data_IF_749240835621
#
_entry.id   IF_749240835621
#
_cell.length_a   1.000
_cell.length_b   1.000
_cell.length_c   1.000
_cell.angle_alpha   90.00
_cell.angle_beta   90.00
_cell.angle_gamma   90.00
#
_symmetry.space_group_name_H-M   'P 1'
#
loop_
_entity.id
_entity.type
_entity.pdbx_description
1 polymer ?
#
# COMPACT_ATOMS: atom_id res chain seq x y z
N UNK A 1 69.24 25.02 -12.47
CA UNK A 1 68.80 23.28 -11.98
C UNK A 1 68.41 23.71 -10.88
N UNK A 2 67.17 24.13 -9.98
CA UNK A 2 66.91 23.60 -8.45
C UNK A 2 65.54 23.02 -8.33
N UNK A 3 64.92 22.14 -7.87
CA UNK A 3 63.84 21.38 -8.45
C UNK A 3 62.57 22.04 -7.77
N UNK A 4 61.54 21.69 -8.39
CA UNK A 4 59.77 22.12 -8.38
C UNK A 4 59.28 21.53 -7.32
N UNK A 5 59.02 21.75 -6.34
CA UNK A 5 58.32 20.57 -5.29
C UNK A 5 56.84 21.11 -5.65
N UNK A 6 56.39 20.14 -6.07
CA UNK A 6 54.94 20.07 -6.21
C UNK A 6 54.55 19.58 -5.17
N UNK A 7 53.56 20.61 -4.72
CA UNK A 7 52.45 20.01 -3.15
C UNK A 7 51.21 19.77 -3.64
N UNK A 8 51.29 18.07 -4.18
CA UNK A 8 49.99 17.69 -4.75
C UNK A 8 48.92 17.30 -2.84
N UNK A 9 48.40 18.54 -3.04
CA UNK A 9 47.66 18.09 -1.78
C UNK A 9 46.39 17.57 -2.16
N UNK A 10 46.50 16.29 -1.22
CA UNK A 10 45.24 14.80 -1.89
C UNK A 10 44.04 15.49 -0.92
N UNK A 11 43.37 16.18 -1.22
CA UNK A 11 42.44 16.28 -0.52
C UNK A 11 41.15 14.86 -0.72
N UNK A 12 41.36 14.66 0.05
CA UNK A 12 40.58 12.75 0.76
C UNK A 12 38.70 13.83 0.82
N UNK A 13 37.98 13.57 0.20
CA UNK A 13 37.15 13.22 -0.32
C UNK A 13 36.28 12.27 0.75
N UNK A 14 35.98 12.62 2.02
CA UNK A 14 35.43 12.26 3.29
C UNK A 14 34.17 12.00 2.95
N UNK A 15 33.58 11.25 1.86
CA UNK A 15 32.05 11.25 1.39
C UNK A 15 31.49 10.20 3.02
N UNK A 16 30.79 11.65 3.80
CA UNK A 16 30.43 10.92 4.98
C UNK A 16 29.29 9.99 4.56
N UNK A 17 28.94 8.96 4.82
CA UNK A 17 28.17 8.03 4.58
C UNK A 17 27.08 8.51 5.48
N UNK A 18 26.12 9.46 5.12
CA UNK A 18 24.87 9.86 5.94
C UNK A 18 24.30 8.32 6.22
N UNK A 19 24.54 8.04 7.25
CA UNK A 19 23.35 6.45 7.97
C UNK A 19 22.01 6.81 7.64
N UNK A 20 21.29 5.78 6.61
CA UNK A 20 20.03 6.15 6.32
C UNK A 20 18.97 5.76 7.70
N UNK A 21 18.30 7.23 7.98
CA UNK A 21 17.60 7.59 9.17
C UNK A 21 15.79 6.16 8.76
N UNK A 22 16.16 5.04 9.27
CA UNK A 22 14.60 4.45 8.90
C UNK A 22 13.50 4.75 9.81
N UNK A 23 13.68 5.33 10.66
CA UNK A 23 13.08 5.71 11.90
C UNK A 23 12.09 6.57 11.15
N UNK A 24 12.28 7.42 10.55
CA UNK A 24 11.72 8.39 9.41
C UNK A 24 11.02 7.93 8.50
N UNK A 25 11.66 7.17 7.86
CA UNK A 25 10.59 6.31 6.99
C UNK A 25 9.46 5.62 7.75
N UNK A 26 9.95 4.84 8.82
CA UNK A 26 8.56 3.73 9.37
C UNK A 26 7.38 4.92 10.44
N UNK A 27 7.97 6.14 10.72
CA UNK A 27 7.17 7.06 10.87
C UNK A 27 6.07 7.98 9.46
N UNK A 28 6.86 7.63 8.39
CA UNK A 28 5.95 8.83 7.40
C UNK A 28 5.22 7.32 7.18
N UNK A 29 5.61 6.04 7.13
CA UNK A 29 4.64 4.90 6.59
C UNK A 29 3.38 4.79 7.81
N UNK A 30 3.41 4.75 8.99
CA UNK A 30 2.68 5.04 10.08
C UNK A 30 1.79 6.10 9.78
N UNK A 31 2.57 7.60 9.66
CA UNK A 31 1.52 8.63 9.51
C UNK A 31 0.08 8.36 8.32
N UNK A 32 1.04 7.69 7.07
CA UNK A 32 0.18 7.38 5.94
C UNK A 32 -0.82 6.61 6.32
N UNK A 33 -0.52 5.50 6.92
CA UNK A 33 -1.22 4.67 7.47
C UNK A 33 -2.51 5.15 8.02
N UNK A 34 -2.36 5.99 9.42
CA UNK A 34 -4.01 6.57 10.12
C UNK A 34 -4.37 7.25 9.20
N UNK A 35 -3.63 7.83 8.22
CA UNK A 35 -4.57 9.17 7.30
C UNK A 35 -5.60 8.20 6.75
N UNK A 36 -5.17 7.15 5.65
CA UNK A 36 -5.90 6.36 4.85
C UNK A 36 -7.13 5.21 5.89
N UNK A 37 -6.39 5.06 7.32
CA UNK A 37 -7.59 4.51 8.08
C UNK A 37 -8.81 5.42 8.18
N UNK A 38 -8.28 6.89 9.05
CA UNK A 38 -9.16 7.68 9.20
C UNK A 38 -10.06 8.03 8.08
N UNK A 39 -9.54 8.19 6.66
CA UNK A 39 -10.33 8.27 5.60
C UNK A 39 -10.90 7.09 5.10
N UNK A 40 -10.83 5.85 4.91
CA UNK A 40 -11.31 4.92 4.99
C UNK A 40 -12.95 4.56 6.16
N UNK A 41 -12.54 4.81 7.31
CA UNK A 41 -13.80 5.08 8.12
C UNK A 41 -15.25 5.67 7.95
N UNK A 42 -14.48 7.02 7.20
CA UNK A 42 -15.34 8.37 7.06
C UNK A 42 -15.90 8.34 5.86
N UNK A 43 -15.13 7.98 5.22
CA UNK A 43 -15.80 7.56 3.40
C UNK A 43 -16.71 6.48 3.37
N UNK A 44 -17.79 6.83 2.90
CA UNK A 44 -18.85 6.31 2.19
C UNK A 44 -19.27 6.52 0.50
N UNK A 45 -18.92 5.37 -0.01
CA UNK A 45 -19.07 5.35 -1.23
C UNK A 45 -20.51 5.14 -1.71
N UNK A 46 -20.50 5.39 -3.34
CA UNK A 46 -22.00 4.09 -4.02
C UNK A 46 -20.20 3.39 -4.56
N UNK A 47 -20.68 2.26 -4.23
CA UNK A 47 -19.64 1.14 -4.96
C UNK A 47 -20.34 1.45 -6.72
N UNK A 48 -19.44 1.28 -7.53
CA UNK A 48 -19.13 1.31 -9.00
C UNK A 48 -19.98 0.10 -9.55
N UNK A 49 -20.83 0.09 -10.14
CA UNK A 49 -22.12 -1.56 -10.60
C UNK A 49 -21.42 -1.30 -12.33
N UNK A 50 -21.04 -2.41 -12.72
CA UNK A 50 -21.19 -2.42 -14.10
C UNK A 50 -21.83 -4.15 -14.15
N UNK A 51 -22.18 -4.29 -15.50
CA UNK A 51 -23.54 -5.99 -15.24
C UNK A 51 -22.97 -7.01 -15.52
N UNK A 52 -21.36 -7.09 -15.37
CA UNK A 52 -20.54 -8.12 -15.37
C UNK A 52 -20.72 -8.30 -13.41
N UNK A 53 -20.66 -7.29 -12.96
CA UNK A 53 -20.63 -7.33 -11.23
C UNK A 53 -21.92 -7.85 -10.49
N UNK A 54 -23.11 -7.07 -11.29
CA UNK A 54 -24.45 -7.36 -11.19
C UNK A 54 -24.59 -8.92 -11.48
N UNK A 55 -24.40 -9.56 -12.34
CA UNK A 55 -24.22 -11.20 -12.55
C UNK A 55 -23.59 -11.98 -12.05
N UNK A 56 -22.57 -11.60 -10.85
CA UNK A 56 -22.07 -12.75 -9.90
C UNK A 56 -23.08 -13.10 -8.63
N UNK A 57 -22.79 -13.94 -8.16
CA UNK A 57 -23.31 -14.95 -7.30
C UNK A 57 -23.21 -13.18 -6.12
N UNK A 58 -23.87 -13.84 -5.34
CA UNK A 58 -23.79 -12.91 -3.30
C UNK A 58 -22.54 -13.19 -2.73
N UNK A 59 -21.66 -14.22 -3.17
CA UNK A 59 -20.68 -14.92 -2.51
C UNK A 59 -19.30 -14.15 -3.36
N UNK A 60 -19.29 -14.49 -4.32
CA UNK A 60 -18.69 -13.48 -5.38
C UNK A 60 -18.46 -11.84 -5.56
N UNK A 61 -19.60 -11.27 -5.40
CA UNK A 61 -19.87 -9.84 -5.06
C UNK A 61 -19.18 -9.70 -3.74
N UNK A 62 -19.16 -10.23 -2.64
CA UNK A 62 -18.32 -10.01 -1.48
C UNK A 62 -16.55 -10.39 -1.56
N UNK A 63 -16.27 -10.84 -2.60
CA UNK A 63 -15.16 -11.53 -2.32
C UNK A 63 -14.33 -10.31 -3.22
N UNK A 64 -15.46 -9.67 -4.14
CA UNK A 64 -14.83 -8.60 -5.06
C UNK A 64 -14.44 -7.36 -4.08
N UNK A 65 -15.73 -7.42 -3.52
CA UNK A 65 -15.78 -6.05 -2.79
C UNK A 65 -15.04 -5.94 -1.63
N UNK A 66 -14.70 -6.70 -0.80
CA UNK A 66 -13.75 -7.15 -0.06
C UNK A 66 -11.94 -6.73 -1.08
N UNK A 67 -11.71 -7.39 -1.85
CA UNK A 67 -10.55 -7.45 -2.34
C UNK A 67 -10.26 -6.26 -3.01
N UNK A 68 -11.54 -5.18 -3.51
CA UNK A 68 -11.01 -3.83 -3.70
C UNK A 68 -11.10 -2.66 -2.69
N UNK A 69 -11.65 -3.19 -1.79
CA UNK A 69 -11.22 -2.58 -0.21
C UNK A 69 -10.11 -2.57 0.28
N UNK A 70 -9.38 -4.13 0.27
CA UNK A 70 -8.31 -4.17 0.82
C UNK A 70 -7.04 -3.78 -0.24
N UNK A 71 -7.64 -3.29 -1.57
CA UNK A 71 -6.57 -3.11 -2.57
C UNK A 71 -6.61 -1.25 -2.11
N UNK A 72 -7.71 -0.35 -1.95
CA UNK A 72 -7.91 0.76 -2.26
C UNK A 72 -7.10 1.13 -0.66
N UNK A 73 -7.19 0.68 0.25
CA UNK A 73 -6.27 0.36 1.46
C UNK A 73 -4.80 0.74 1.31
N UNK A 74 -4.30 -0.48 0.79
CA UNK A 74 -2.90 -0.74 0.09
C UNK A 74 -2.48 0.30 -0.93
N UNK A 75 -2.99 0.97 -1.97
CA UNK A 75 -3.02 2.09 -2.54
C UNK A 75 -2.60 3.16 -2.38
N UNK A 76 -3.46 3.60 -0.96
CA UNK A 76 -3.43 5.26 0.03
C UNK A 76 -2.18 5.01 0.63
N UNK A 77 -1.61 3.64 0.79
CA UNK A 77 -0.24 3.57 1.71
C UNK A 77 1.36 3.24 0.71
N UNK A 78 0.68 2.48 -0.44
CA UNK A 78 2.03 1.77 -0.88
C UNK A 78 3.17 2.46 -1.41
N UNK A 79 3.20 4.20 -1.48
CA UNK A 79 4.58 4.97 -1.89
C UNK A 79 5.58 4.90 -0.51
N UNK A 80 4.85 4.80 0.35
CA UNK A 80 5.44 4.84 1.77
C UNK A 80 5.77 3.91 2.08
N UNK A 81 4.95 2.82 2.19
CA UNK A 81 5.19 1.15 2.01
C UNK A 81 6.32 1.03 1.27
N UNK A 82 6.82 1.11 0.08
CA UNK A 82 7.23 0.66 -0.39
C UNK A 82 9.15 1.32 -0.49
N UNK A 83 9.55 2.51 -0.06
CA UNK A 83 10.03 3.46 0.44
C UNK A 83 10.71 2.92 1.59
N UNK A 84 9.78 2.35 2.91
CA UNK A 84 10.46 1.99 3.83
C UNK A 84 10.51 0.12 3.54
N UNK A 85 9.97 -0.64 2.99
CA UNK A 85 10.89 -1.86 2.35
C UNK A 85 12.15 -1.79 1.94
N UNK A 86 12.35 -0.29 0.77
CA UNK A 86 13.77 -0.30 0.54
C UNK A 86 14.29 -0.29 1.41
N UNK A 87 14.59 0.37 2.13
CA UNK A 87 15.45 0.76 3.25
C UNK A 87 15.46 -0.16 4.23
N UNK A 88 14.36 -1.09 4.56
CA UNK A 88 14.61 -2.33 5.73
C UNK A 88 15.34 -3.58 4.63
N UNK A 89 15.12 -3.86 3.62
CA UNK A 89 16.30 -4.28 2.79
C UNK A 89 17.43 -4.79 2.75
N UNK A 90 18.44 -2.88 2.78
CA UNK A 90 19.36 -2.95 2.71
C UNK A 90 20.37 -3.05 3.69
N UNK A 91 19.65 -3.76 4.78
CA UNK A 91 20.23 -4.35 6.07
C UNK A 91 19.31 -5.57 6.93
N UNK A 92 20.05 -6.13 7.03
CA UNK A 92 19.38 -7.93 7.49
C UNK A 92 18.42 -7.55 8.67
N UNK A 93 17.58 -7.10 8.68
CA UNK A 93 16.47 -6.74 9.72
C UNK A 93 15.05 -7.37 8.84
N UNK A 94 15.19 -8.79 8.91
CA UNK A 94 14.34 -9.60 8.40
C UNK A 94 12.99 -9.49 9.56
N UNK A 95 13.59 -9.19 10.94
CA UNK A 95 12.35 -9.63 11.73
C UNK A 95 11.36 -8.19 12.15
N UNK A 96 12.08 -6.93 11.41
CA UNK A 96 10.95 -5.81 11.31
C UNK A 96 10.08 -5.79 9.99
N UNK A 97 10.57 -6.11 9.22
CA UNK A 97 9.99 -6.59 8.00
C UNK A 97 8.54 -7.20 8.09
N UNK A 98 9.11 -8.76 8.55
CA UNK A 98 8.08 -9.89 8.94
C UNK A 98 7.11 -9.13 10.07
N UNK A 99 7.38 -8.22 10.75
CA UNK A 99 6.40 -7.76 11.94
C UNK A 99 5.41 -6.60 11.01
N UNK A 100 5.60 -6.19 10.26
CA UNK A 100 5.39 -5.34 8.99
C UNK A 100 4.69 -5.68 8.16
N UNK A 101 5.10 -6.39 7.63
CA UNK A 101 4.27 -7.70 6.84
C UNK A 101 1.90 -7.69 7.42
N UNK A 102 2.60 -8.08 8.62
CA UNK A 102 1.91 -8.35 9.18
C UNK A 102 0.40 -7.45 10.02
N UNK A 103 0.62 -5.82 9.66
CA UNK A 103 0.05 -5.13 9.67
C UNK A 103 -0.47 -5.00 8.39
N UNK A 104 -2.24 -4.74 8.27
CA UNK A 104 -3.00 -4.39 7.39
C UNK A 104 -2.47 -3.30 6.26
N UNK A 105 -2.64 -3.91 5.15
CA UNK A 105 -2.33 -2.94 4.07
C UNK A 105 -0.80 -2.33 3.94
N UNK A 106 0.70 -3.20 4.52
CA UNK A 106 1.88 -2.98 4.16
C UNK A 106 2.27 -3.88 2.68
N UNK A 107 1.35 -5.30 2.30
CA UNK A 107 1.97 -5.28 1.20
C UNK A 107 0.49 -5.22 0.87
N UNK A 108 0.34 -6.02 -0.66
CA UNK A 108 -0.21 -6.06 -1.69
C UNK A 108 -1.65 -7.03 -1.32
N UNK A 109 -2.79 -6.68 -0.97
CA UNK A 109 -3.48 -7.76 -1.07
C UNK A 109 -3.80 -8.96 -2.16
N UNK A 110 -4.07 -10.49 -1.19
CA UNK A 110 -4.22 -11.60 -2.11
C UNK A 110 -5.16 -11.07 -2.99
N UNK A 111 -4.80 -12.24 -4.36
CA UNK A 111 -5.92 -11.66 -5.17
C UNK A 111 -6.55 -13.20 -5.39
N UNK A 112 -6.27 -14.17 -4.59
CA UNK A 112 -6.38 -15.94 -4.56
C UNK A 112 -7.99 -15.94 -4.55
N UNK A 113 -8.64 -15.45 -4.14
CA UNK A 113 -10.15 -15.19 -3.78
C UNK A 113 -10.92 -14.82 -4.81
N UNK A 114 -10.28 -14.17 -6.06
CA UNK A 114 -10.57 -13.24 -7.28
C UNK A 114 -10.42 -13.84 -8.59
N UNK A 115 -9.36 -14.61 -8.23
CA UNK A 115 -8.33 -14.98 -9.52
C UNK A 115 -9.37 -15.26 -10.73
N UNK A 116 -10.00 -16.42 -10.27
CA UNK A 116 -11.10 -17.09 -11.12
C UNK A 116 -12.33 -16.28 -11.28
N UNK A 117 -12.10 -14.83 -11.24
CA UNK A 117 -12.54 -13.65 -12.01
C UNK A 117 -12.27 -12.91 -13.45
N UNK A 118 -12.87 -12.46 -13.89
CA UNK A 118 -12.86 -11.25 -14.60
C UNK A 118 -11.72 -10.37 -14.53
N UNK A 119 -10.12 -10.47 -14.50
CA UNK A 119 -9.53 -9.41 -14.12
C UNK A 119 -9.77 -7.96 -14.44
N UNK A 120 -10.55 -8.11 -16.14
CA UNK A 120 -10.35 -6.37 -16.70
C UNK A 120 -11.84 -6.01 -16.40
N UNK A 121 -12.43 -6.89 -15.49
CA UNK A 121 -13.79 -6.14 -14.78
C UNK A 121 -13.00 -5.65 -13.48
N UNK A 122 -12.41 -6.15 -12.90
CA UNK A 122 -11.79 -6.12 -11.67
C UNK A 122 -11.47 -4.56 -11.52
N UNK A 123 -9.91 -4.72 -12.08
CA UNK A 123 -9.67 -3.48 -12.90
C UNK A 123 -10.42 -2.70 -12.57
N UNK A 124 -11.23 -2.44 -14.04
CA UNK A 124 -12.18 -1.32 -14.07
C UNK A 124 -13.47 -0.65 -13.19
N UNK A 125 -13.80 -1.62 -12.36
CA UNK A 125 -14.53 -1.37 -11.14
C UNK A 125 -13.52 -0.71 -10.04
N UNK A 126 -12.51 -1.45 -9.77
CA UNK A 126 -11.46 -0.63 -8.97
C UNK A 126 -10.82 0.80 -9.34
N UNK A 127 -10.75 0.96 -10.57
CA UNK A 127 -9.85 2.31 -11.22
C UNK A 127 -11.36 3.61 -11.27
N UNK A 128 -12.55 3.11 -10.94
CA UNK A 128 -13.63 4.10 -10.11
C UNK A 128 -13.60 4.15 -9.02
N UNK A 129 -12.67 3.72 -8.08
CA UNK A 129 -12.94 4.22 -6.68
C UNK A 129 -11.64 4.93 -6.21
N UNK A 130 -11.54 6.29 -6.10
CA UNK A 130 -10.24 6.73 -5.85
C UNK A 130 -9.18 6.53 -4.98
N UNK A 131 -10.04 6.03 -3.50
CA UNK A 131 -9.28 5.72 -2.60
C UNK A 131 -9.90 4.89 -1.17
N UNK A 132 -9.54 4.68 -0.17
CA UNK A 132 -10.10 4.35 1.08
C UNK A 132 -11.30 4.58 1.63
N UNK A 133 -12.36 3.21 1.74
CA UNK A 133 -13.96 3.83 2.08
C UNK A 133 -14.22 2.82 2.72
N UNK A 134 -15.21 3.21 3.61
CA UNK A 134 -16.06 2.58 4.67
C UNK A 134 -16.42 1.19 4.38
N UNK A 135 -15.49 -0.17 4.85
CA UNK A 135 -16.39 -1.28 3.66
C UNK A 135 -17.75 -1.49 4.40
N UNK A 136 -17.66 -1.34 5.76
CA UNK A 136 -19.08 -1.69 6.76
C UNK A 136 -20.48 -1.04 6.26
N UNK A 137 -20.17 0.66 6.22
CA UNK A 137 -21.07 0.89 5.54
C UNK A 137 -21.81 0.71 4.15
N UNK A 138 -20.50 0.63 3.04
CA UNK A 138 -20.78 0.76 1.64
C UNK A 138 -21.47 -0.58 1.85
N UNK A 139 -20.62 -2.05 2.26
CA UNK A 139 -21.73 -3.35 2.38
C UNK A 139 -23.17 -3.37 2.43
N UNK A 140 -23.41 -2.81 3.26
CA UNK A 140 -24.66 -2.32 3.99
C UNK A 140 -25.65 -1.74 2.94
N UNK A 141 -25.37 -0.38 2.23
CA UNK A 141 -26.20 0.18 1.52
C UNK A 141 -26.03 -0.92 0.19
N UNK A 142 -24.88 -1.63 -0.06
CA UNK A 142 -24.73 -2.61 -1.13
C UNK A 142 -25.69 -4.09 -1.12
N UNK A 143 -26.31 -4.20 0.01
CA UNK A 143 -27.04 -5.71 0.80
C UNK A 143 -25.86 -6.62 0.64
N UNK A 144 -24.69 -6.63 0.78
CA UNK A 144 -23.91 -7.56 1.05
C UNK A 144 -23.62 -8.13 2.06
N UNK A 145 -24.34 -7.74 3.06
CA UNK A 145 -24.25 -7.87 4.51
C UNK A 145 -25.65 -8.73 4.74
N UNK A 146 -25.68 -9.96 4.89
CA UNK A 146 -26.97 -10.45 5.68
C UNK A 146 -27.00 -9.95 7.07
N UNK A 147 -28.14 -9.00 7.33
CA UNK A 147 -28.80 -9.46 8.86
C UNK A 147 -29.09 -10.39 9.64
N UNK A 148 -28.85 -11.54 10.40
CA UNK A 148 -29.10 -12.31 10.91
C UNK A 148 -30.09 -11.62 11.99
#
# INVERSE_FOLDING_TARGET
MKTLVINVTLLILVGCVSKVDKLSYLETWNDKWQECDKVGKETTIVFPQSDWFKSLTLDNKRKVFLYIHFLKDYECTQEEAEKLKSVLSEYDITTLNEVLKGFIYFDMPSNVDVKHLDEQQLIFLSNQILGPFNAITTAEVMGLIKHE
#
